data_IF_970552645013
#
_entry.id   IF_970552645013
#
_cell.length_a   1.000
_cell.length_b   1.000
_cell.length_c   1.000
_cell.angle_alpha   90.00
_cell.angle_beta   90.00
_cell.angle_gamma   90.00
#
_symmetry.space_group_name_H-M   'P 1'
#
loop_
_entity.id
_entity.type
_entity.pdbx_description
1 polymer ?
#
# COMPACT_ATOMS: atom_id res chain seq x y z
N UNK A 1 -22.68 -16.89 -40.40
CA UNK A 1 -21.93 -16.58 -39.70
C UNK A 1 -21.95 -15.71 -38.47
N UNK A 2 -22.71 -14.62 -38.17
CA UNK A 2 -23.10 -13.76 -36.97
C UNK A 2 -23.03 -14.52 -35.63
N UNK A 3 -23.46 -15.35 -35.45
CA UNK A 3 -23.49 -16.49 -34.38
C UNK A 3 -22.01 -16.70 -33.55
N UNK A 4 -21.31 -17.45 -34.66
CA UNK A 4 -19.88 -18.10 -34.56
C UNK A 4 -19.19 -16.77 -34.15
N UNK A 5 -19.27 -15.44 -34.58
CA UNK A 5 -18.49 -14.46 -34.59
C UNK A 5 -18.60 -13.71 -32.79
N UNK A 6 -19.62 -13.78 -32.32
CA UNK A 6 -20.53 -13.66 -31.06
C UNK A 6 -19.79 -14.58 -29.67
N UNK A 7 -20.26 -15.25 -30.27
CA UNK A 7 -19.29 -16.51 -29.05
C UNK A 7 -17.94 -16.50 -28.79
N UNK A 8 -16.91 -16.26 -30.35
CA UNK A 8 -15.64 -15.98 -30.24
C UNK A 8 -15.15 -15.02 -29.37
N UNK A 9 -15.99 -13.36 -29.91
CA UNK A 9 -15.64 -12.74 -29.24
C UNK A 9 -15.96 -12.52 -27.49
N UNK A 10 -17.00 -13.12 -27.48
CA UNK A 10 -17.38 -13.45 -26.16
C UNK A 10 -16.45 -14.18 -24.81
N UNK A 11 -15.50 -15.53 -25.64
CA UNK A 11 -14.46 -16.14 -25.47
C UNK A 11 -13.33 -15.44 -25.25
N UNK A 12 -12.72 -14.61 -26.20
CA UNK A 12 -11.88 -13.40 -25.78
C UNK A 12 -11.86 -12.67 -24.40
N UNK A 13 -13.14 -11.99 -24.32
CA UNK A 13 -13.06 -11.02 -23.57
C UNK A 13 -13.46 -11.93 -22.39
N UNK A 14 -14.24 -13.37 -21.83
CA UNK A 14 -14.08 -13.55 -20.61
C UNK A 14 -12.54 -14.42 -20.18
N UNK A 15 -11.53 -14.37 -21.34
CA UNK A 15 -10.53 -15.72 -21.65
C UNK A 15 -9.45 -14.31 -20.78
N UNK A 16 -9.77 -12.72 -21.17
CA UNK A 16 -9.26 -11.62 -20.45
C UNK A 16 -9.52 -11.01 -19.43
N UNK A 17 -10.67 -11.01 -18.84
CA UNK A 17 -11.06 -10.79 -17.40
C UNK A 17 -10.53 -12.14 -16.43
N UNK A 18 -10.73 -13.12 -16.90
CA UNK A 18 -10.02 -14.32 -16.15
C UNK A 18 -8.95 -14.05 -15.70
N UNK A 19 -7.88 -13.64 -16.61
CA UNK A 19 -6.27 -13.17 -17.07
C UNK A 19 -6.21 -11.86 -15.58
N UNK A 20 -6.96 -10.96 -16.08
CA UNK A 20 -6.84 -10.10 -15.08
C UNK A 20 -7.07 -10.20 -13.36
N UNK A 21 -8.13 -10.91 -13.23
CA UNK A 21 -8.12 -11.10 -11.84
C UNK A 21 -7.17 -12.31 -11.59
N UNK A 22 -6.84 -12.96 -12.26
CA UNK A 22 -5.62 -13.90 -11.46
C UNK A 22 -4.53 -13.19 -11.06
N UNK A 23 -4.33 -12.24 -12.20
CA UNK A 23 -3.14 -10.95 -11.73
C UNK A 23 -3.18 -10.15 -10.28
N UNK A 24 -4.20 -10.44 -10.48
CA UNK A 24 -4.73 -9.16 -9.19
C UNK A 24 -4.84 -10.00 -7.97
N UNK A 25 -5.15 -11.25 -8.17
CA UNK A 25 -4.72 -11.95 -6.75
C UNK A 25 -3.52 -12.71 -6.70
N UNK A 26 -2.49 -12.85 -7.80
CA UNK A 26 -1.63 -13.26 -7.47
C UNK A 26 -0.17 -11.91 -6.99
N UNK A 27 -0.70 -10.90 -7.26
CA UNK A 27 -0.03 -9.75 -6.70
C UNK A 27 -0.51 -9.13 -5.32
N UNK A 28 -1.97 -9.47 -5.20
CA UNK A 28 -2.24 -9.35 -3.83
C UNK A 28 -1.74 -9.86 -2.93
N UNK A 29 -1.58 -11.76 -2.89
CA UNK A 29 -1.26 -12.62 -2.15
C UNK A 29 0.23 -11.88 -2.05
N UNK A 30 0.82 -11.90 -2.94
CA UNK A 30 2.08 -11.55 -2.28
C UNK A 30 2.79 -10.55 -1.87
N UNK A 31 1.68 -9.14 -1.53
CA UNK A 31 1.75 -8.32 -1.15
C UNK A 31 1.02 -8.73 0.70
N UNK A 32 0.26 -9.26 0.55
CA UNK A 32 -0.36 -10.07 1.80
C UNK A 32 1.32 -10.72 2.49
N UNK A 33 1.44 -11.66 1.80
CA UNK A 33 2.71 -12.34 2.33
C UNK A 33 3.74 -11.88 2.91
N UNK A 34 4.05 -10.87 2.89
CA UNK A 34 5.19 -9.86 3.13
C UNK A 34 6.65 -10.64 3.45
N UNK A 35 6.71 -11.81 2.02
CA UNK A 35 7.64 -12.00 1.94
C UNK A 35 8.97 -12.06 1.33
N UNK A 36 9.91 -11.58 1.11
CA UNK A 36 10.95 -10.83 0.05
C UNK A 36 11.21 -11.28 -0.93
N UNK A 37 11.12 -12.59 -0.97
CA UNK A 37 11.34 -13.49 -2.50
C UNK A 37 9.71 -13.39 -3.20
N UNK A 38 8.82 -13.16 -2.03
CA UNK A 38 7.49 -12.95 -3.10
C UNK A 38 7.41 -11.34 -3.71
N UNK A 39 7.67 -10.37 -2.97
CA UNK A 39 8.08 -9.33 -3.41
C UNK A 39 9.01 -9.35 -4.49
N UNK A 40 9.74 -9.97 -4.95
CA UNK A 40 10.82 -9.42 -5.66
C UNK A 40 10.58 -10.67 -6.95
N UNK A 41 10.13 -11.68 -7.07
CA UNK A 41 9.55 -12.40 -8.21
C UNK A 41 8.46 -11.54 -8.92
N UNK A 42 7.60 -10.70 -8.04
CA UNK A 42 6.50 -10.10 -8.36
C UNK A 42 6.71 -9.03 -9.32
N UNK A 43 7.55 -8.18 -8.34
CA UNK A 43 8.37 -7.08 -9.25
C UNK A 43 9.10 -7.38 -10.58
N UNK A 44 9.85 -8.45 -10.26
CA UNK A 44 10.61 -8.71 -11.31
C UNK A 44 9.84 -9.18 -13.22
N UNK A 45 8.53 -9.89 -12.47
CA UNK A 45 7.57 -10.53 -13.47
C UNK A 45 6.77 -8.57 -13.92
N UNK A 46 6.17 -8.45 -13.42
CA UNK A 46 5.65 -7.17 -13.61
C UNK A 46 5.59 -5.83 -13.94
N UNK A 47 6.99 -5.34 -12.74
CA UNK A 47 7.28 -4.17 -12.08
C UNK A 47 7.50 -3.02 -13.38
N UNK A 48 7.94 -3.34 -14.49
CA UNK A 48 7.77 -2.80 -15.65
C UNK A 48 6.79 -2.81 -16.79
N UNK A 49 5.18 -3.49 -16.10
CA UNK A 49 4.16 -3.20 -16.98
C UNK A 49 3.81 -1.58 -16.68
N UNK A 50 3.21 -1.14 -17.80
CA UNK A 50 2.80 0.12 -18.19
C UNK A 50 1.41 0.03 -16.98
N UNK A 51 1.07 1.29 -16.18
CA UNK A 51 0.49 1.23 -15.15
C UNK A 51 -1.19 1.05 -16.05
N UNK A 52 -1.61 1.66 -17.17
CA UNK A 52 -2.36 1.52 -17.80
C UNK A 52 -2.72 -0.07 -17.99
N UNK A 53 -1.74 -0.88 -18.28
CA UNK A 53 -2.33 -1.83 -18.90
C UNK A 53 -2.46 -3.10 -17.63
N UNK A 54 -2.32 -2.78 -16.17
CA UNK A 54 -2.63 -3.86 -15.26
C UNK A 54 -3.70 -3.09 -15.01
N UNK A 55 -4.88 -4.08 -14.18
CA UNK A 55 -6.20 -3.95 -13.71
C UNK A 55 -5.87 -3.58 -12.12
N UNK A 56 -6.51 -1.93 -12.49
CA UNK A 56 -6.53 -0.99 -11.49
C UNK A 56 -6.88 -1.55 -9.75
N UNK A 57 -7.30 -3.31 -9.71
CA UNK A 57 -6.97 -3.69 -8.59
C UNK A 57 -5.77 -4.60 -8.16
N UNK A 58 -4.67 -4.86 -9.20
CA UNK A 58 -3.40 -5.22 -8.67
C UNK A 58 -2.58 -3.79 -8.74
N UNK A 59 -2.68 -2.78 -9.29
CA UNK A 59 -2.12 -1.33 -9.22
C UNK A 59 -1.81 -0.79 -7.95
N UNK A 60 -2.22 -1.00 -6.50
CA UNK A 60 -2.56 -0.89 -5.58
C UNK A 60 -1.41 -1.70 -4.51
N UNK A 61 -1.21 -2.83 -4.56
CA UNK A 61 -0.55 -4.17 -4.12
C UNK A 61 0.50 -3.78 -4.93
N UNK A 62 1.16 -4.07 -6.27
CA UNK A 62 2.01 -3.46 -6.68
C UNK A 62 2.88 -2.70 -6.61
N UNK A 63 2.05 -1.07 -6.20
CA UNK A 63 2.71 -0.09 -5.77
C UNK A 63 3.13 -0.53 -4.02
N UNK A 64 2.16 -1.09 -3.46
CA UNK A 64 2.99 -1.45 -2.50
C UNK A 64 4.27 -2.51 -2.33
N UNK A 65 4.36 -3.19 -2.84
CA UNK A 65 5.44 -4.12 -3.36
C UNK A 65 6.85 -2.95 -3.69
N UNK A 66 6.64 -2.45 -4.26
CA UNK A 66 7.69 -1.64 -4.99
C UNK A 66 8.30 -0.88 -3.70
N UNK A 67 7.41 0.28 -3.02
CA UNK A 67 7.36 0.78 -1.82
C UNK A 67 8.25 0.28 -0.64
N UNK A 68 7.71 -0.90 -0.83
CA UNK A 68 8.81 -1.78 0.04
C UNK A 68 10.34 -2.29 -0.59
N UNK A 69 9.97 -2.48 -1.29
CA UNK A 69 11.45 -2.85 -2.65
C UNK A 69 12.43 -1.66 -2.17
N UNK A 70 11.49 -0.50 -2.65
CA UNK A 70 12.61 0.43 -2.21
C UNK A 70 12.97 1.01 -1.17
N UNK A 71 12.46 0.44 0.16
CA UNK A 71 12.61 0.66 1.64
C UNK A 71 14.16 -1.17 1.73
N UNK A 72 13.39 -1.89 1.38
CA UNK A 72 14.69 -3.11 1.68
C UNK A 72 15.56 -3.04 0.61
N UNK A 73 15.90 -2.63 -0.73
CA UNK A 73 16.38 -3.13 -1.75
C UNK A 73 17.82 -2.83 -1.55
N UNK A 74 18.14 -4.09 -1.70
CA UNK A 74 20.11 -4.36 -1.60
C UNK A 74 20.99 -3.11 -2.08
N UNK A 75 20.34 -2.98 -3.04
CA UNK A 75 21.70 -1.38 -3.23
C UNK A 75 20.89 0.06 -4.10
N UNK A 76 21.50 0.78 -3.87
CA UNK A 76 21.30 2.16 -3.91
C UNK A 76 20.46 2.08 -5.31
N UNK A 77 20.99 1.79 -6.71
CA UNK A 77 19.97 1.02 -7.91
C UNK A 77 19.12 0.83 -7.93
N UNK A 78 18.35 -0.79 -7.00
CA UNK A 78 17.57 -1.31 -7.15
C UNK A 78 16.87 -0.54 -5.82
N UNK A 79 16.65 0.19 -5.02
CA UNK A 79 16.13 1.09 -4.07
C UNK A 79 15.20 2.20 -5.29
N UNK A 80 16.21 2.86 -5.73
CA UNK A 80 15.71 3.82 -6.63
C UNK A 80 14.80 3.51 -7.66
N UNK A 81 14.78 2.37 -8.29
CA UNK A 81 14.13 1.44 -9.96
C UNK A 81 12.83 1.56 -9.05
N UNK A 82 12.54 1.04 -7.51
CA UNK A 82 11.47 0.38 -7.00
C UNK A 82 10.97 1.52 -6.98
N UNK A 83 11.12 2.66 -6.59
CA UNK A 83 10.67 3.72 -5.85
C UNK A 83 10.12 4.47 -7.01
N UNK A 84 10.79 4.71 -8.31
CA UNK A 84 10.33 4.80 -9.62
C UNK A 84 9.45 4.21 -10.14
N UNK A 85 9.48 3.23 -9.96
CA UNK A 85 8.17 1.80 -9.88
C UNK A 85 6.46 2.33 -9.52
N UNK A 86 7.24 2.60 -7.95
CA UNK A 86 5.68 3.36 -7.07
C UNK A 86 5.31 4.27 -7.37
N UNK A 87 6.14 5.43 -7.70
CA UNK A 87 5.71 6.47 -8.00
C UNK A 87 4.95 6.68 -9.40
N UNK A 88 4.92 5.48 -10.34
CA UNK A 88 4.33 5.60 -11.62
C UNK A 88 2.94 4.87 -11.26
N UNK A 89 2.95 3.70 -10.35
CA UNK A 89 2.09 3.47 -9.72
C UNK A 89 0.84 3.98 -9.64
N UNK A 90 1.26 4.75 -8.57
CA UNK A 90 0.81 6.03 -7.43
C UNK A 90 -0.11 7.18 -8.12
N UNK A 91 1.02 7.68 -9.01
CA UNK A 91 0.71 8.71 -10.33
C UNK A 91 -0.70 7.97 -10.94
N UNK A 92 -0.69 6.95 -11.11
CA UNK A 92 -1.94 6.25 -12.41
C UNK A 92 -3.25 6.25 -11.19
N UNK A 93 -2.94 5.70 -10.10
CA UNK A 93 -4.13 5.13 -9.16
C UNK A 93 -4.49 6.91 -8.50
N UNK A 94 -4.03 7.59 -8.44
CA UNK A 94 -4.33 9.09 -8.36
C UNK A 94 -5.69 9.52 -9.43
N UNK A 95 -4.54 9.16 -10.72
CA UNK A 95 -5.54 9.64 -11.82
C UNK A 95 -7.43 8.50 -11.97
N UNK A 96 -7.23 7.60 -11.65
CA UNK A 96 -8.18 6.53 -11.98
C UNK A 96 -9.23 6.53 -11.00
N UNK A 97 -8.47 6.62 -9.27
CA UNK A 97 -9.09 6.55 -8.17
C UNK A 97 -8.33 7.26 -7.33
N UNK A 98 -8.69 8.78 -7.29
CA UNK A 98 -8.38 9.90 -6.52
C UNK A 98 -8.71 9.78 -4.71
N UNK A 99 -9.86 9.30 -4.50
CA UNK A 99 -10.05 8.71 -3.06
C UNK A 99 -10.07 7.75 -2.76
N UNK A 100 -9.67 6.61 -3.34
CA UNK A 100 -9.66 5.66 -3.42
C UNK A 100 -8.51 5.29 -1.80
N UNK A 101 -8.94 4.40 -0.71
CA UNK A 101 -8.22 4.40 0.30
C UNK A 101 -6.92 4.43 0.50
N UNK A 102 -6.79 2.80 -0.47
CA UNK A 102 -5.25 2.47 -0.72
C UNK A 102 -4.47 3.40 -1.33
N UNK A 103 -5.29 4.30 -2.31
CA UNK A 103 -4.36 5.43 -2.82
C UNK A 103 -3.80 6.39 -2.18
N UNK A 104 -4.67 6.59 -1.10
CA UNK A 104 -4.29 8.27 -0.03
C UNK A 104 -3.19 7.09 0.85
N UNK A 105 -3.47 5.79 1.17
CA UNK A 105 -2.11 5.32 1.73
C UNK A 105 -0.86 5.27 1.20
N UNK A 106 -0.67 4.95 0.38
CA UNK A 106 0.35 4.54 -0.86
C UNK A 106 0.70 6.23 -1.34
N UNK A 107 0.54 7.24 -1.33
CA UNK A 107 0.58 8.51 -1.35
C UNK A 107 1.16 8.91 0.01
N UNK A 108 0.65 8.84 1.18
CA UNK A 108 1.23 9.04 2.21
C UNK A 108 2.56 8.43 2.49
N UNK A 109 2.68 6.86 2.37
CA UNK A 109 4.26 6.04 2.28
C UNK A 109 4.43 6.28 0.97
N UNK A 110 4.50 6.70 0.16
CA UNK A 110 5.88 7.66 -0.57
C UNK A 110 6.09 9.19 -0.17
N UNK A 111 5.47 9.84 0.47
CA UNK A 111 6.14 10.93 1.24
C UNK A 111 7.15 10.93 1.72
N UNK A 112 6.75 9.80 2.80
CA UNK A 112 7.52 9.22 3.57
C UNK A 112 9.05 8.39 3.12
N UNK A 113 8.83 8.08 2.49
CA UNK A 113 9.90 7.36 1.59
C UNK A 113 10.83 8.52 0.72
N UNK A 114 10.74 9.58 0.31
CA UNK A 114 11.02 10.59 -0.06
C UNK A 114 11.27 11.76 0.43
N UNK A 115 10.97 11.92 1.85
CA UNK A 115 11.52 13.15 2.46
C UNK A 115 11.86 12.43 4.43
N UNK A 116 12.60 12.77 4.83
CA UNK A 116 13.12 12.34 6.39
C UNK A 116 11.71 12.56 7.11
N UNK A 117 10.58 13.29 7.22
CA UNK A 117 9.84 13.51 7.93
C UNK A 117 8.01 13.19 7.45
N UNK A 118 6.57 13.21 8.06
CA UNK A 118 5.35 13.54 7.03
C UNK A 118 5.52 14.72 6.47
N UNK A 119 5.38 15.15 5.51
CA UNK A 119 4.96 16.04 5.27
C UNK A 119 3.46 16.49 5.36
N UNK A 120 2.83 17.57 5.31
CA UNK A 120 1.66 18.13 5.12
C UNK A 120 0.66 17.45 3.76
N UNK A 121 1.29 17.10 2.75
CA UNK A 121 0.41 16.33 1.78
C UNK A 121 0.26 14.83 2.35
N UNK A 122 1.52 14.19 3.61
CA UNK A 122 1.67 13.04 3.91
C UNK A 122 0.56 12.57 4.62
N UNK A 123 -0.32 13.88 5.88
CA UNK A 123 -0.75 14.11 7.08
C UNK A 123 -2.29 14.08 6.05
N UNK A 124 -2.55 14.86 5.26
CA UNK A 124 -3.63 14.77 4.30
C UNK A 124 -3.69 13.99 4.19
N UNK A 125 -3.45 12.76 3.28
CA UNK A 125 -3.78 11.29 2.67
C UNK A 125 -4.35 10.66 3.73
N UNK A 126 -3.27 10.48 4.90
CA UNK A 126 -3.20 10.19 5.92
C UNK A 126 -4.77 9.91 6.53
N UNK A 127 -5.06 11.25 6.70
CA UNK A 127 -6.13 11.64 7.66
C UNK A 127 -7.43 11.38 6.23
N UNK A 128 -7.16 11.37 5.11
CA UNK A 128 -8.62 11.29 4.17
C UNK A 128 -8.76 9.65 4.58
N UNK A 129 -7.24 9.04 4.05
CA UNK A 129 -7.63 7.56 4.28
C UNK A 129 -8.57 7.00 5.40
N UNK A 130 -9.01 8.06 6.76
CA UNK A 130 -9.76 7.22 7.77
C UNK A 130 -11.35 7.61 7.34
N UNK A 131 -11.10 9.24 6.71
CA UNK A 131 -12.38 9.24 5.81
C UNK A 131 -13.17 8.20 5.07
N UNK A 132 -12.53 7.91 3.96
CA UNK A 132 -12.86 7.05 3.10
C UNK A 132 -12.87 5.36 3.90
N UNK A 133 -12.15 4.74 4.49
CA UNK A 133 -12.15 3.81 5.41
C UNK A 133 -11.86 3.70 6.88
N UNK A 134 -12.65 4.17 7.93
CA UNK A 134 -12.27 3.95 9.28
C UNK A 134 -11.74 2.45 9.72
N UNK A 135 -11.66 1.55 8.82
CA UNK A 135 -11.09 0.21 9.57
C UNK A 135 -10.56 -0.20 8.27
N UNK A 136 -8.99 -0.62 8.25
CA UNK A 136 -8.24 -1.05 7.51
C UNK A 136 -7.98 -2.25 7.61
N UNK A 137 -7.87 -3.83 7.40
CA UNK A 137 -7.46 -5.03 8.05
C UNK A 137 -5.86 -4.89 6.97
N UNK A 138 -5.52 -5.14 6.54
CA UNK A 138 -4.21 -5.27 5.44
C UNK A 138 -3.25 -4.23 5.81
N UNK A 139 -3.96 -2.94 6.28
CA UNK A 139 -2.75 -1.81 6.40
C UNK A 139 -2.89 -1.15 7.61
N UNK A 140 -4.05 -1.80 8.31
CA UNK A 140 -3.83 -0.82 9.69
C UNK A 140 -2.65 -1.20 11.60
N UNK A 141 -1.60 -2.16 11.14
CA UNK A 141 -0.64 -2.12 11.32
C UNK A 141 0.67 -0.80 11.42
N UNK A 142 0.58 -0.42 9.86
CA UNK A 142 1.20 1.08 9.13
C UNK A 142 0.27 1.96 9.75
N UNK A 143 -0.55 2.36 10.05
CA UNK A 143 -1.41 3.25 10.14
C UNK A 143 -1.51 3.73 10.88
N UNK A 144 -1.42 2.29 12.43
CA UNK A 144 -1.54 2.88 13.37
C UNK A 144 -0.03 3.36 14.17
N UNK A 145 1.08 2.88 13.35
CA UNK A 145 2.34 2.95 13.67
C UNK A 145 2.30 4.93 13.11
N UNK A 146 2.12 4.88 12.06
CA UNK A 146 1.86 6.03 11.47
C UNK A 146 1.30 7.44 12.48
N UNK A 147 0.28 7.19 12.51
CA UNK A 147 -0.30 7.78 13.80
C UNK A 147 0.08 8.27 15.00
N UNK A 148 0.83 6.96 15.51
CA UNK A 148 2.10 7.13 16.62
C UNK A 148 3.32 7.70 16.94
N UNK A 149 3.58 8.26 15.68
CA UNK A 149 4.67 8.75 15.60
C UNK A 149 4.39 10.32 15.02
N UNK A 150 3.67 10.72 14.29
CA UNK A 150 2.95 12.09 13.75
C UNK A 150 1.34 12.83 14.91
N UNK A 151 1.35 12.08 16.07
CA UNK A 151 -0.01 12.29 17.05
C UNK A 151 0.16 13.46 16.85
N UNK A 152 1.14 14.59 16.94
CA UNK A 152 0.60 16.01 17.01
C UNK A 152 0.26 16.38 16.44
N UNK A 153 0.79 16.26 15.06
CA UNK A 153 0.02 16.46 13.40
C UNK A 153 -1.28 16.50 13.22
N UNK A 154 -1.68 15.25 14.19
CA UNK A 154 -3.40 14.42 13.27
C UNK A 154 -4.18 15.70 14.35
N UNK A 155 -5.15 15.71 13.30
CA UNK A 155 -6.58 16.22 14.03
C UNK A 155 -7.48 15.56 15.03
N UNK A 156 -8.04 16.17 15.77
CA UNK A 156 -8.72 15.16 16.77
C UNK A 156 -9.32 14.48 16.41
N UNK A 157 -10.07 14.33 14.89
CA UNK A 157 -11.08 13.10 14.54
C UNK A 157 -10.40 12.31 13.95
N UNK A 158 -9.22 12.20 13.44
CA UNK A 158 -8.00 11.10 12.99
C UNK A 158 -7.31 10.40 13.77
N UNK A 159 -7.19 11.29 15.10
CA UNK A 159 -6.47 10.89 16.23
C UNK A 159 -7.54 9.98 16.65
N UNK A 160 -8.54 10.09 17.06
CA UNK A 160 -9.84 9.36 17.60
C UNK A 160 -10.11 7.85 17.04
N UNK A 161 -10.48 7.91 15.51
CA UNK A 161 -9.95 7.03 14.45
C UNK A 161 -9.01 6.02 14.74
N UNK A 162 -7.88 6.76 14.81
CA UNK A 162 -6.62 5.85 14.78
C UNK A 162 -6.33 5.10 15.89
N UNK A 163 -7.21 5.47 16.74
CA UNK A 163 -7.49 4.93 18.29
C UNK A 163 -8.16 3.71 18.54
N UNK A 164 -9.99 4.33 18.01
CA UNK A 164 -10.35 3.22 17.73
C UNK A 164 -9.88 1.47 16.50
N UNK A 165 -9.48 1.66 15.55
CA UNK A 165 -8.13 1.24 14.82
C UNK A 165 -7.59 0.41 15.44
N UNK A 166 -6.53 1.14 16.54
CA UNK A 166 -5.69 0.30 17.41
C UNK A 166 -6.49 -0.88 18.44
N UNK A 167 -7.57 -0.52 18.81
CA UNK A 167 -8.33 -1.31 20.02
C UNK A 167 -9.40 -2.54 18.97
N UNK A 168 -9.45 -1.97 17.65
CA UNK A 168 -10.83 -3.08 16.68
C UNK A 168 -9.40 -3.81 16.87
N UNK A 169 -8.44 -4.02 16.28
CA UNK A 169 -6.85 -4.89 15.46
C UNK A 169 -6.66 -5.40 16.81
N UNK A 170 -6.42 -5.10 18.26
CA UNK A 170 -6.22 -5.38 19.13
C UNK A 170 -6.99 -6.94 19.33
N UNK A 171 -8.79 -6.49 19.34
CA UNK A 171 -9.79 -7.57 19.64
C UNK A 171 -9.61 -8.73 18.31
N UNK A 172 -9.45 -8.18 17.32
CA UNK A 172 -9.42 -9.07 15.81
C UNK A 172 -8.63 -9.87 16.01
N UNK A 173 -7.18 -9.51 16.15
CA UNK A 173 -5.83 -9.99 15.95
C UNK A 173 -5.71 -11.92 17.09
N UNK A 174 -6.40 -11.93 17.70
CA UNK A 174 -6.16 -12.70 18.60
C UNK A 174 -5.40 -13.29 19.26
N UNK A 175 -4.23 -11.86 19.50
CA UNK A 175 -3.18 -12.32 20.93
C UNK A 175 -1.69 -11.89 19.96
N UNK A 176 -1.56 -11.64 18.43
CA UNK A 176 -0.35 -11.48 17.62
C UNK A 176 0.08 -9.91 18.14
N UNK A 177 0.50 -9.62 19.25
CA UNK A 177 1.09 -8.49 19.73
C UNK A 177 2.34 -8.21 19.44
N UNK A 178 3.19 -9.10 19.05
CA UNK A 178 4.49 -8.69 18.39
C UNK A 178 4.91 -8.02 17.21
N UNK A 179 3.56 -7.54 16.44
CA UNK A 179 4.43 -7.00 15.59
C UNK A 179 4.45 -5.59 15.09
N UNK A 180 4.19 -4.16 16.31
CA UNK A 180 3.44 -3.16 15.90
C UNK A 180 4.92 -1.97 15.87
N UNK A 181 6.19 -3.36 16.59
CA UNK A 181 7.50 -2.31 16.30
C UNK A 181 8.14 -1.60 15.48
N UNK A 182 7.98 -2.39 14.26
CA UNK A 182 9.62 -2.92 13.34
C UNK A 182 9.01 -1.92 11.72
N UNK A 183 7.88 -1.85 11.68
CA UNK A 183 6.89 -1.79 10.49
C UNK A 183 7.40 0.29 9.86
N UNK A 184 8.23 0.46 10.74
CA UNK A 184 8.63 2.40 10.00
C UNK A 184 10.01 2.75 9.50
N UNK A 185 10.76 1.46 9.82
CA UNK A 185 12.22 1.22 9.82
C UNK A 185 12.79 2.40 10.59
N UNK A 186 14.17 2.98 10.39
CA UNK A 186 15.08 3.52 11.63
C UNK A 186 14.25 4.97 12.15
N UNK A 187 13.32 5.34 11.45
CA UNK A 187 12.51 6.64 11.77
C UNK A 187 12.11 7.03 13.24
N UNK A 188 11.64 5.75 13.53
CA UNK A 188 11.02 6.08 14.66
C UNK A 188 11.46 6.01 16.01
N UNK A 189 11.27 7.22 16.61
CA UNK A 189 11.97 7.55 17.62
C UNK A 189 12.44 6.75 18.67
N UNK A 190 14.21 6.30 18.97
CA UNK A 190 14.51 5.13 19.90
C UNK A 190 14.01 6.00 20.86
N UNK A 191 13.43 4.82 22.14
CA UNK A 191 12.78 4.90 23.75
C UNK A 191 13.99 5.79 24.40
N UNK A 192 15.21 6.11 24.19
CA UNK A 192 16.06 6.79 25.32
C UNK A 192 15.81 8.17 24.97
N UNK A 193 15.73 8.90 26.27
CA UNK A 193 15.36 9.96 26.90
C UNK A 193 13.83 10.34 27.18
N UNK A 194 13.21 9.82 27.76
CA UNK A 194 12.28 10.12 28.98
C UNK A 194 12.75 10.07 30.24
N UNK A 195 12.94 11.20 30.48
CA UNK A 195 13.25 11.73 31.86
C UNK A 195 12.37 11.29 32.70
N UNK A 196 12.06 10.49 33.84
CA UNK A 196 10.79 9.79 34.88
C UNK A 196 10.87 11.27 35.38
#
# INVERSE_FOLDING_TARGET
MLASAACLAGCVLAGHMLQDEWLAVVITRAATDRSATARDAVLEAYGDRAPANLPVRAAAPLAQLALDGARAGATPALRALDADRAEGLIRHLRDVRPGWDATLLLVAQRELLVHATATPAAIDAFSASYRERPFHNAAAIWRIAFARVYWTALDPVTRRAAIEEAVWQVRYDNGQRGAVGDQLGPHAPRKRDIPR
#
